data_IF_490763295610
#
_entry.id   IF_490763295610
#
_cell.length_a   1.000
_cell.length_b   1.000
_cell.length_c   1.000
_cell.angle_alpha   90.00
_cell.angle_beta   90.00
_cell.angle_gamma   90.00
#
_symmetry.space_group_name_H-M   'P 1'
#
loop_
_entity.id
_entity.type
_entity.pdbx_description
1 polymer ?
#
# COMPACT_ATOMS: atom_id res chain seq x y z
N UNK A 1 13.69 48.98 -1.24
CA UNK A 1 12.71 48.49 -2.69
C UNK A 1 13.22 46.76 -2.77
N UNK A 2 12.01 46.35 -1.78
CA UNK A 2 12.44 44.78 -2.18
C UNK A 2 11.38 43.95 -3.15
N UNK A 3 12.28 43.30 -3.96
CA UNK A 3 11.54 42.94 -5.27
C UNK A 3 10.70 41.76 -5.04
N UNK A 4 9.41 41.91 -5.03
CA UNK A 4 8.97 40.73 -5.14
C UNK A 4 8.37 40.00 -6.22
N UNK A 5 9.32 39.26 -7.25
CA UNK A 5 8.81 38.72 -8.05
C UNK A 5 8.13 37.24 -7.84
N UNK A 6 6.92 36.90 -8.33
CA UNK A 6 6.29 35.47 -8.02
C UNK A 6 7.21 34.37 -9.00
N UNK A 7 7.82 33.17 -7.78
CA UNK A 7 8.61 32.23 -8.66
C UNK A 7 7.20 31.22 -9.28
N UNK A 8 7.63 31.24 -10.62
CA UNK A 8 7.10 30.37 -11.38
C UNK A 8 6.58 28.69 -11.03
N UNK A 9 5.55 28.51 -10.38
CA UNK A 9 4.82 26.94 -10.46
C UNK A 9 5.33 25.68 -11.46
N UNK A 10 6.72 25.05 -11.11
CA UNK A 10 6.36 24.26 -12.10
C UNK A 10 5.44 23.43 -11.93
N UNK A 11 4.67 23.48 -12.92
CA UNK A 11 3.95 22.24 -13.26
C UNK A 11 4.44 20.99 -13.22
N UNK A 12 4.38 20.12 -12.45
CA UNK A 12 4.37 18.43 -13.01
C UNK A 12 3.72 18.25 -13.90
N UNK A 13 4.44 17.29 -14.52
CA UNK A 13 3.65 16.66 -16.09
C UNK A 13 3.15 15.69 -14.87
N UNK A 14 1.55 15.69 -15.06
CA UNK A 14 0.88 15.02 -14.14
C UNK A 14 0.71 13.40 -15.59
N UNK A 15 0.00 12.61 -14.61
CA UNK A 15 -0.13 11.00 -15.40
C UNK A 15 -0.85 11.30 -17.09
N UNK A 16 -1.97 12.19 -16.71
CA UNK A 16 -3.00 12.98 -18.04
C UNK A 16 -1.99 13.44 -19.29
N UNK A 17 -0.98 14.15 -19.15
CA UNK A 17 -0.39 15.14 -19.78
C UNK A 17 0.89 13.69 -20.80
N UNK A 18 1.01 12.64 -19.68
CA UNK A 18 1.94 11.94 -20.59
C UNK A 18 1.22 10.77 -21.92
N UNK A 19 0.44 10.38 -20.99
CA UNK A 19 -0.76 9.34 -21.15
C UNK A 19 -1.20 9.77 -22.87
N UNK A 20 -1.23 10.57 -22.67
CA UNK A 20 -2.07 11.46 -23.98
C UNK A 20 -1.03 11.71 -25.45
N UNK A 21 0.08 11.65 -24.94
CA UNK A 21 1.42 11.66 -25.87
C UNK A 21 2.07 10.48 -26.61
N UNK A 22 1.92 9.58 -25.29
CA UNK A 22 2.45 8.08 -25.44
C UNK A 22 1.93 7.45 -26.46
N UNK A 23 0.81 7.50 -26.64
CA UNK A 23 0.31 7.28 -27.95
C UNK A 23 0.86 6.89 -29.66
N UNK A 24 1.53 8.06 -29.64
CA UNK A 24 1.82 8.24 -31.00
C UNK A 24 3.60 8.25 -31.24
N UNK A 25 3.92 7.39 -30.48
CA UNK A 25 5.91 6.81 -31.03
C UNK A 25 6.17 5.46 -30.60
N UNK A 26 5.84 4.77 -31.34
CA UNK A 26 6.32 3.63 -31.37
C UNK A 26 7.49 3.35 -31.46
N UNK A 27 8.46 3.70 -29.97
CA UNK A 27 10.13 3.36 -29.99
C UNK A 27 10.11 1.92 -29.60
N UNK A 28 11.14 1.30 -30.74
CA UNK A 28 11.97 0.04 -30.50
C UNK A 28 13.38 0.11 -29.99
N UNK A 29 12.92 -0.13 -28.72
CA UNK A 29 14.32 -0.63 -27.71
C UNK A 29 14.92 -1.98 -28.03
N UNK A 30 15.83 -2.36 -28.13
CA UNK A 30 16.43 -3.95 -28.51
C UNK A 30 16.44 -4.69 -27.17
N UNK A 31 16.12 -6.42 -26.60
CA UNK A 31 16.27 -6.44 -25.89
C UNK A 31 17.94 -7.28 -26.74
N UNK A 32 18.86 -6.93 -25.29
CA UNK A 32 20.21 -7.35 -24.96
C UNK A 32 19.50 -8.86 -24.07
N UNK A 33 20.12 -10.02 -24.50
CA UNK A 33 20.17 -11.17 -23.98
C UNK A 33 21.22 -11.06 -22.38
N UNK A 34 20.89 -10.88 -21.26
CA UNK A 34 22.12 -11.07 -19.92
C UNK A 34 21.58 -12.34 -19.66
N UNK A 35 22.73 -12.80 -20.27
CA UNK A 35 23.30 -14.46 -19.68
C UNK A 35 23.92 -14.21 -17.97
N UNK A 36 23.04 -15.13 -17.11
CA UNK A 36 23.24 -14.67 -15.62
C UNK A 36 25.15 -16.18 -15.24
N UNK A 37 25.80 -15.16 -15.29
CA UNK A 37 26.82 -15.72 -14.68
C UNK A 37 26.45 -15.93 -13.34
N UNK A 38 26.29 -16.99 -12.70
CA UNK A 38 26.40 -17.56 -10.68
C UNK A 38 27.49 -17.02 -10.28
N UNK A 39 28.12 -16.14 -9.56
CA UNK A 39 29.27 -15.70 -8.92
C UNK A 39 28.92 -16.23 -7.50
N UNK A 40 29.18 -16.91 -6.93
CA UNK A 40 29.24 -17.22 -5.13
C UNK A 40 29.09 -15.89 -4.09
N UNK A 41 27.53 -15.75 -3.90
CA UNK A 41 27.79 -15.00 -2.76
C UNK A 41 27.64 -15.05 -1.45
N UNK A 42 29.01 -14.78 -1.03
CA UNK A 42 29.10 -15.00 0.97
C UNK A 42 27.75 -15.82 1.34
N UNK A 43 27.63 -16.47 1.79
CA UNK A 43 26.41 -16.34 3.12
C UNK A 43 26.36 -15.72 4.29
N UNK A 44 25.85 -14.51 4.06
CA UNK A 44 25.62 -13.55 5.07
C UNK A 44 23.82 -14.45 6.27
N UNK A 45 24.48 -14.67 7.39
CA UNK A 45 23.52 -15.11 7.73
C UNK A 45 22.17 -14.43 8.05
N UNK A 46 21.51 -14.81 7.31
CA UNK A 46 20.01 -14.67 7.66
C UNK A 46 19.52 -13.83 8.82
N UNK A 47 19.52 -12.48 8.86
CA UNK A 47 18.85 -12.43 10.50
C UNK A 47 17.75 -12.74 10.88
N UNK A 48 17.80 -13.41 12.03
CA UNK A 48 16.50 -13.75 12.34
C UNK A 48 15.69 -13.12 12.35
N UNK A 49 14.20 -13.36 12.05
CA UNK A 49 12.84 -12.14 11.32
C UNK A 49 12.49 -12.44 12.70
N UNK A 50 11.99 -11.12 13.24
CA UNK A 50 10.39 -11.28 14.25
C UNK A 50 9.21 -12.10 13.79
N UNK A 51 9.27 -12.52 15.39
CA UNK A 51 8.34 -13.90 14.87
C UNK A 51 6.73 -13.04 14.15
N UNK A 52 5.78 -14.22 13.84
CA UNK A 52 4.91 -13.41 13.71
C UNK A 52 3.74 -13.83 15.02
N UNK A 53 2.81 -13.27 14.96
CA UNK A 53 1.99 -13.87 16.01
C UNK A 53 0.93 -14.46 16.12
N UNK A 54 1.34 -15.73 15.09
CA UNK A 54 -0.18 -16.74 14.63
C UNK A 54 -0.85 -17.21 15.46
N UNK A 55 -0.94 -17.29 17.02
CA UNK A 55 -1.87 -17.68 18.13
C UNK A 55 -2.57 -16.54 18.85
N UNK A 56 -2.36 -15.49 18.61
CA UNK A 56 -2.77 -14.03 19.11
C UNK A 56 -4.38 -14.46 19.16
N UNK A 57 -4.66 -14.56 20.52
CA UNK A 57 -6.08 -14.02 20.97
C UNK A 57 -6.46 -12.47 20.90
N UNK A 58 -5.17 -11.22 20.58
CA UNK A 58 -5.45 -10.04 20.64
C UNK A 58 -3.98 -9.73 19.82
N UNK A 59 -4.53 -8.64 18.94
CA UNK A 59 -3.91 -7.41 18.55
C UNK A 59 -3.49 -6.19 18.74
N UNK A 60 -2.27 -5.45 18.56
CA UNK A 60 -2.38 -4.20 18.55
C UNK A 60 -1.24 -4.19 17.25
N UNK A 61 -2.33 -3.71 16.17
CA UNK A 61 -1.74 -3.39 14.93
C UNK A 61 -1.38 -2.13 14.69
N UNK A 62 0.01 -1.63 13.91
CA UNK A 62 0.04 -0.19 13.13
C UNK A 62 -0.22 -0.36 12.13
N UNK A 63 -0.84 0.51 11.41
CA UNK A 63 -1.48 0.65 9.46
C UNK A 63 -0.67 1.81 9.19
N UNK A 64 0.10 1.41 7.86
CA UNK A 64 0.76 3.19 7.39
C UNK A 64 1.01 2.75 5.72
N UNK A 65 0.62 3.30 4.88
CA UNK A 65 0.69 3.10 3.47
C UNK A 65 1.37 5.01 3.12
N UNK A 66 2.18 4.48 2.21
CA UNK A 66 2.77 5.58 1.05
C UNK A 66 3.65 6.40 2.27
N UNK A 67 4.35 5.30 2.35
CA UNK A 67 5.19 5.85 3.61
C UNK A 67 6.51 6.13 3.12
N UNK A 68 6.87 5.54 1.86
CA UNK A 68 9.03 5.35 1.48
C UNK A 68 9.57 6.50 0.86
N UNK A 69 9.55 7.71 1.91
CA UNK A 69 9.85 9.10 1.18
C UNK A 69 11.33 8.96 1.54
N UNK A 70 11.47 9.03 2.62
CA UNK A 70 13.07 8.60 3.41
C UNK A 70 13.08 10.03 3.90
N UNK A 71 12.10 11.18 3.92
CA UNK A 71 12.02 12.40 4.45
C UNK A 71 11.38 12.72 5.91
N UNK A 72 11.69 13.73 6.41
CA UNK A 72 11.36 14.31 7.48
C UNK A 72 9.86 14.05 8.09
N UNK A 73 8.83 14.51 6.86
CA UNK A 73 7.67 14.15 7.17
C UNK A 73 7.32 12.38 7.63
N UNK A 74 8.16 11.67 7.22
CA UNK A 74 7.56 10.33 7.35
C UNK A 74 8.44 9.95 8.84
N UNK A 75 9.61 10.71 8.87
CA UNK A 75 10.25 10.04 10.32
C UNK A 75 9.33 11.17 11.30
N UNK A 76 8.88 11.94 11.14
CA UNK A 76 7.62 12.74 12.34
C UNK A 76 6.56 11.24 12.93
N UNK A 77 5.95 10.79 11.33
CA UNK A 77 4.81 9.47 11.64
C UNK A 77 5.42 8.75 12.33
N UNK A 78 6.58 8.18 12.10
CA UNK A 78 7.73 6.91 12.52
C UNK A 78 7.54 7.52 14.13
N UNK A 79 7.74 8.55 14.54
CA UNK A 79 8.49 9.08 15.78
C UNK A 79 7.01 9.51 16.68
N UNK A 80 6.10 9.61 15.79
CA UNK A 80 4.71 9.27 16.44
C UNK A 80 4.16 7.85 17.16
N UNK A 81 4.10 7.37 16.02
CA UNK A 81 3.59 5.25 15.90
C UNK A 81 4.96 5.37 17.26
N UNK A 82 6.04 5.58 17.04
CA UNK A 82 7.46 5.03 18.42
C UNK A 82 6.69 5.47 20.06
N UNK A 83 5.69 6.57 19.86
CA UNK A 83 5.71 7.23 21.14
C UNK A 83 4.24 6.14 21.70
N UNK A 84 3.57 5.65 20.63
CA UNK A 84 2.30 4.99 21.17
C UNK A 84 2.79 3.48 21.47
N UNK A 85 3.77 2.78 20.37
CA UNK A 85 4.84 1.72 20.89
C UNK A 85 4.95 1.54 22.01
N UNK A 86 5.64 2.61 22.69
CA UNK A 86 6.40 2.80 23.40
C UNK A 86 5.04 2.61 25.30
N UNK A 87 4.12 2.84 24.95
CA UNK A 87 3.20 2.30 25.99
C UNK A 87 2.04 1.49 25.44
N UNK A 88 1.82 1.22 24.41
CA UNK A 88 0.89 0.19 23.85
C UNK A 88 2.08 -0.76 22.78
N UNK A 89 2.38 -1.64 22.85
CA UNK A 89 3.34 -2.01 22.05
C UNK A 89 2.76 -2.12 21.04
N UNK A 90 3.09 -2.50 19.45
CA UNK A 90 2.21 -3.41 18.53
C UNK A 90 3.00 -4.25 17.92
N UNK A 91 2.22 -5.50 17.90
CA UNK A 91 2.34 -7.08 16.94
C UNK A 91 3.16 -6.64 16.12
N UNK A 92 2.63 -6.13 15.24
CA UNK A 92 3.33 -6.19 13.55
C UNK A 92 2.49 -4.58 13.21
N UNK A 93 3.09 -4.53 11.82
CA UNK A 93 2.54 -3.64 11.00
C UNK A 93 2.02 -4.01 9.95
N UNK A 94 1.07 -3.56 8.84
CA UNK A 94 0.47 -3.36 7.60
C UNK A 94 0.92 -1.60 7.15
N UNK A 95 1.99 -2.35 6.37
CA UNK A 95 2.83 -1.29 4.90
C UNK A 95 1.49 -1.52 3.96
N UNK A 96 0.69 -0.52 3.41
CA UNK A 96 -0.02 -0.62 2.13
C UNK A 96 0.75 0.20 0.74
N UNK A 97 1.79 -0.32 0.80
CA UNK A 97 2.51 -0.03 -0.58
C UNK A 97 2.58 1.61 -1.21
N UNK A 98 3.69 2.02 -1.92
CA UNK A 98 4.40 2.72 -2.44
C UNK A 98 5.34 3.08 -1.04
N UNK A 99 6.44 1.62 -0.85
CA UNK A 99 7.00 1.41 0.25
C UNK A 99 8.48 2.66 -0.17
N UNK A 100 8.69 2.59 -1.43
CA UNK A 100 9.64 3.12 -1.87
C UNK A 100 9.71 4.25 -2.98
N UNK A 101 9.55 5.77 -3.01
CA UNK A 101 9.05 6.76 -3.84
C UNK A 101 10.65 7.14 -4.18
N UNK A 102 10.72 7.85 -5.33
CA UNK A 102 9.64 7.96 -6.27
C UNK A 102 9.91 7.01 -7.14
N UNK A 103 10.54 6.47 -7.48
CA UNK A 103 11.04 5.08 -8.53
C UNK A 103 11.25 3.63 -7.48
N UNK A 104 10.87 2.63 -7.67
CA UNK A 104 11.05 1.57 -6.90
C UNK A 104 12.23 1.00 -6.92
N UNK A 105 13.09 -0.17 -6.56
CA UNK A 105 13.97 0.21 -6.28
C UNK A 105 14.56 -0.99 -6.87
N UNK A 106 16.11 -0.98 -7.81
CA UNK A 106 16.70 -1.84 -8.80
C UNK A 106 17.08 -3.14 -8.41
N UNK A 107 16.92 -3.73 -7.24
CA UNK A 107 17.24 -5.06 -6.86
C UNK A 107 16.92 -4.76 -5.11
N UNK A 108 16.98 -6.03 -4.63
CA UNK A 108 17.17 -6.55 -3.14
C UNK A 108 18.36 -5.94 -2.12
N UNK A 109 19.29 -5.20 -3.23
CA UNK A 109 20.67 -4.36 -1.98
C UNK A 109 20.43 -3.01 -2.84
N UNK A 110 19.31 -2.38 -2.95
CA UNK A 110 19.20 -0.96 -3.55
C UNK A 110 18.88 -0.26 -2.01
N UNK A 111 20.09 0.82 -1.74
CA UNK A 111 20.07 1.63 -0.84
C UNK A 111 18.69 2.27 -0.15
N UNK A 112 17.64 2.28 -1.05
CA UNK A 112 16.70 3.01 -0.90
C UNK A 112 16.15 2.43 0.59
N UNK A 113 16.39 0.84 0.34
CA UNK A 113 15.30 0.00 1.60
C UNK A 113 16.39 0.59 3.42
N UNK A 114 17.42 0.73 2.72
CA UNK A 114 18.14 1.81 4.28
C UNK A 114 17.57 2.99 4.70
N UNK A 115 17.59 3.66 3.32
CA UNK A 115 17.17 5.18 3.38
C UNK A 115 15.48 5.57 3.77
N UNK A 116 15.18 4.60 3.18
CA UNK A 116 13.53 4.99 3.43
C UNK A 116 12.67 4.25 4.37
N UNK A 117 13.04 2.49 4.72
CA UNK A 117 12.22 1.98 5.64
C UNK A 117 12.76 1.37 6.66
N UNK A 118 14.04 1.14 6.77
CA UNK A 118 15.34 0.41 7.98
C UNK A 118 15.63 2.10 8.97
N UNK A 119 15.77 2.54 8.10
CA UNK A 119 16.32 4.03 9.22
C UNK A 119 14.89 4.70 9.83
N UNK A 120 13.92 5.46 9.14
CA UNK A 120 12.71 5.29 9.25
C UNK A 120 12.33 5.08 10.70
N UNK A 121 11.87 3.42 10.37
CA UNK A 121 11.34 2.57 11.12
C UNK A 121 12.17 2.01 12.38
N UNK A 122 13.20 2.67 12.49
CA UNK A 122 14.17 2.05 13.78
C UNK A 122 13.55 2.77 15.01
N UNK A 123 13.82 1.13 15.76
CA UNK A 123 12.90 1.18 16.96
C UNK A 123 11.47 0.95 16.69
N UNK A 124 10.87 0.30 15.41
CA UNK A 124 9.30 0.11 15.63
C UNK A 124 9.92 -1.37 15.22
N UNK A 125 10.39 -2.42 16.25
CA UNK A 125 11.22 -3.97 15.91
C UNK A 125 10.16 -5.19 16.06
N UNK A 126 9.07 -5.24 14.98
CA UNK A 126 7.87 -6.31 14.78
C UNK A 126 8.04 -5.94 13.29
N UNK A 127 7.23 -7.64 12.70
CA UNK A 127 7.01 -7.84 11.44
C UNK A 127 6.27 -6.42 10.92
N UNK A 128 6.54 -6.21 9.88
CA UNK A 128 6.07 -5.39 8.36
C UNK A 128 5.16 -5.95 7.71
N UNK A 129 3.96 -6.12 7.49
CA UNK A 129 2.95 -6.87 6.63
C UNK A 129 2.76 -5.85 4.95
N UNK A 130 3.55 -6.42 4.33
CA UNK A 130 4.12 -5.07 3.10
C UNK A 130 3.33 -5.28 1.72
N UNK A 131 2.99 -4.21 1.38
CA UNK A 131 1.80 -4.32 0.07
C UNK A 131 2.89 -4.33 -1.09
N UNK A 132 2.73 -4.65 -2.25
CA UNK A 132 3.29 -3.32 -3.20
C UNK A 132 2.59 -2.20 -3.88
N UNK A 133 3.02 -1.26 -4.31
CA UNK A 133 2.37 0.07 -4.72
C UNK A 133 3.04 0.49 -6.13
N UNK A 134 1.92 1.23 -6.78
CA UNK A 134 2.89 1.77 -7.76
C UNK A 134 4.00 2.45 -8.37
N UNK A 135 4.09 2.74 -6.89
CA UNK A 135 5.62 3.50 -6.89
C UNK A 135 6.57 2.63 -7.72
N UNK A 136 6.39 1.71 -6.16
CA UNK A 136 7.11 0.33 -6.19
C UNK A 136 7.85 -0.26 -7.53
N UNK A 137 6.72 -0.42 -8.13
CA UNK A 137 6.06 -0.97 -9.65
C UNK A 137 6.82 0.03 -11.11
N UNK A 138 7.45 1.00 -10.55
CA UNK A 138 7.85 2.26 -11.75
C UNK A 138 8.48 1.58 -12.81
N UNK A 139 8.15 2.32 -14.09
CA UNK A 139 8.81 1.65 -15.21
C UNK A 139 9.43 3.22 -15.63
N UNK A 140 8.78 4.23 -16.40
CA UNK A 140 8.86 4.87 -17.35
C UNK A 140 9.41 6.17 -15.96
N UNK A 141 7.76 6.26 -15.78
CA UNK A 141 7.92 8.03 -14.82
C UNK A 141 7.15 6.98 -13.71
N UNK A 142 7.79 8.12 -12.83
CA UNK A 142 7.19 7.72 -10.72
C UNK A 142 6.04 7.94 -10.99
N UNK A 143 5.26 6.44 -10.46
CA UNK A 143 4.22 5.99 -10.13
C UNK A 143 3.54 5.60 -11.61
N UNK A 144 4.00 5.27 -12.35
CA UNK A 144 3.00 4.17 -13.41
C UNK A 144 2.81 3.45 -13.39
N UNK A 145 3.55 2.89 -12.58
CA UNK A 145 3.21 1.21 -11.79
C UNK A 145 3.01 -0.10 -13.42
N UNK A 146 4.15 0.15 -14.04
CA UNK A 146 3.69 -0.07 -15.34
C UNK A 146 5.05 -1.07 -15.29
N UNK A 147 6.09 -1.17 -14.64
CA UNK A 147 7.09 -2.64 -14.49
C UNK A 147 7.48 -3.42 -13.46
N UNK A 148 6.49 -4.21 -13.46
CA UNK A 148 5.89 -5.15 -12.45
C UNK A 148 7.25 -6.03 -11.67
N UNK A 149 8.45 -5.86 -12.66
CA UNK A 149 9.85 -6.76 -12.13
C UNK A 149 10.16 -6.04 -11.09
N UNK A 150 10.25 -4.41 -10.83
CA UNK A 150 10.57 -4.47 -9.91
C UNK A 150 10.32 -4.82 -8.14
N UNK A 151 8.70 -4.61 -8.03
CA UNK A 151 8.45 -5.26 -7.22
C UNK A 151 8.83 -6.89 -6.60
N UNK A 152 9.47 -7.59 -7.40
CA UNK A 152 10.40 -8.69 -7.26
C UNK A 152 11.78 -8.38 -6.49
N UNK A 153 12.50 -7.08 -6.26
CA UNK A 153 13.27 -7.02 -5.70
C UNK A 153 12.64 -6.61 -4.73
N UNK A 154 11.45 -6.38 -4.14
CA UNK A 154 10.93 -5.95 -2.57
C UNK A 154 10.48 -7.17 -1.94
N UNK A 155 10.14 -8.45 -2.95
CA UNK A 155 10.10 -9.49 -2.48
C UNK A 155 11.22 -10.20 -1.68
N UNK A 156 12.46 -10.02 -3.03
CA UNK A 156 13.11 -10.72 -2.19
C UNK A 156 14.36 -10.08 -1.10
N UNK A 157 14.15 -8.90 -1.13
CA UNK A 157 14.66 -7.95 0.18
C UNK A 157 13.82 -8.34 1.64
N UNK A 158 12.86 -9.13 1.48
CA UNK A 158 12.14 -9.69 2.58
C UNK A 158 13.50 -11.28 3.07
N UNK A 159 14.18 -11.57 2.81
CA UNK A 159 15.08 -11.74 2.86
C UNK A 159 16.39 -11.42 3.64
N UNK A 160 16.89 -10.50 3.37
CA UNK A 160 17.67 -9.50 4.29
C UNK A 160 17.07 -9.22 5.13
N UNK A 161 15.73 -8.56 5.57
CA UNK A 161 15.51 -7.25 6.70
C UNK A 161 14.96 -8.55 7.52
N UNK A 162 15.06 -8.32 8.89
CA UNK A 162 14.21 -8.82 10.33
C UNK A 162 12.70 -8.24 10.36
N UNK A 163 12.22 -7.19 9.70
CA UNK A 163 11.15 -6.12 9.61
C UNK A 163 10.05 -6.56 8.95
N UNK A 164 10.76 -6.34 7.08
CA UNK A 164 10.11 -6.69 5.94
C UNK A 164 9.63 -7.91 5.96
N UNK A 165 8.39 -7.96 5.67
CA UNK A 165 7.74 -9.44 5.67
C UNK A 165 6.91 -8.78 4.27
N UNK A 166 7.31 -9.74 3.05
CA UNK A 166 7.08 -9.80 1.69
C UNK A 166 7.55 -11.10 0.84
N UNK A 167 6.94 -12.45 1.54
CA UNK A 167 7.10 -13.38 1.21
C UNK A 167 7.02 -13.87 -0.24
N UNK A 168 5.73 -13.25 -1.49
CA UNK A 168 5.90 -13.31 -2.80
C UNK A 168 4.79 -12.08 -2.38
N UNK A 169 4.75 -11.58 -3.74
CA UNK A 169 3.62 -11.06 -4.55
C UNK A 169 2.23 -10.04 -3.37
N UNK A 170 1.85 -11.63 -3.44
CA UNK A 170 0.11 -11.67 -2.66
C UNK A 170 1.02 -13.01 -1.63
N UNK A 171 0.35 -13.14 -0.68
CA UNK A 171 0.03 -13.81 0.19
C UNK A 171 -0.90 -13.74 1.70
N UNK A 172 -0.48 -14.52 2.22
CA UNK A 172 -1.51 -14.50 3.74
C UNK A 172 -1.13 -14.95 4.88
N UNK A 173 -1.41 -14.53 5.87
CA UNK A 173 -0.77 -14.28 7.30
C UNK A 173 -1.68 -14.88 8.33
N UNK A 174 -2.04 -16.30 8.80
CA UNK A 174 -2.77 -16.34 9.86
C UNK A 174 -2.23 -15.65 11.49
N UNK A 175 -2.95 -15.03 12.21
CA UNK A 175 -2.64 -14.45 13.07
C UNK A 175 -3.50 -14.53 14.63
N UNK A 176 -4.09 -15.87 14.65
CA UNK A 176 -5.19 -16.69 15.18
C UNK A 176 -6.40 -15.60 14.97
N UNK A 177 -6.62 -14.27 16.29
CA UNK A 177 -7.85 -13.53 15.94
C UNK A 177 -8.11 -12.80 14.67
N UNK A 178 -7.12 -13.16 13.50
CA UNK A 178 -7.26 -12.40 12.12
C UNK A 178 -6.18 -13.00 11.12
N UNK A 179 -6.81 -12.95 10.27
CA UNK A 179 -6.13 -13.60 8.58
C UNK A 179 -6.18 -12.46 7.87
N UNK A 180 -4.83 -11.68 7.85
CA UNK A 180 -4.44 -10.74 6.69
C UNK A 180 -4.08 -11.12 5.49
N UNK A 181 -4.77 -10.90 4.29
CA UNK A 181 -4.47 -11.05 2.92
C UNK A 181 -3.95 -9.82 2.31
N UNK A 182 -2.83 -10.03 1.87
CA UNK A 182 -2.38 -9.19 0.95
C UNK A 182 -2.51 -9.30 -0.75
N UNK A 183 -2.61 -8.44 -1.27
CA UNK A 183 -3.34 -8.45 -2.65
C UNK A 183 -2.40 -7.34 -3.51
N UNK A 184 -1.49 -7.98 -4.64
CA UNK A 184 -0.85 -7.39 -5.89
C UNK A 184 -1.93 -6.92 -6.84
N UNK A 185 -2.37 -5.77 -6.56
CA UNK A 185 -3.62 -5.16 -7.62
C UNK A 185 -2.95 -4.42 -8.90
N UNK A 186 -1.35 -4.24 -8.67
CA UNK A 186 -0.97 -3.23 -9.82
C UNK A 186 -1.17 -3.56 -10.83
N UNK A 187 -1.29 -5.03 -11.37
CA UNK A 187 -1.37 -5.36 -12.85
C UNK A 187 -3.32 -5.21 -13.59
N UNK A 188 -4.00 -4.80 -12.62
CA UNK A 188 -5.60 -4.07 -12.57
C UNK A 188 -5.44 -2.65 -12.70
N UNK A 189 -4.82 -2.01 -12.26
CA UNK A 189 -4.96 -0.68 -12.05
C UNK A 189 -3.64 0.50 -12.53
N UNK A 190 -2.82 -0.46 -13.08
CA UNK A 190 -1.43 -0.02 -13.79
C UNK A 190 -1.91 0.12 -15.28
N UNK A 191 -0.84 0.83 -16.22
CA UNK A 191 -1.31 0.53 -17.79
C UNK A 191 0.19 -0.68 -17.89
N UNK A 192 -0.14 -1.78 -18.37
CA UNK A 192 1.16 -2.92 -19.02
C UNK A 192 0.87 -3.03 -20.09
N UNK A 193 1.91 -2.34 -20.78
CA UNK A 193 2.25 -2.63 -21.82
C UNK A 193 2.11 -3.82 -22.46
N UNK A 194 1.23 -4.19 -23.65
CA UNK A 194 0.87 -5.43 -24.36
C UNK A 194 2.39 -6.29 -24.47
N UNK A 195 3.23 -5.81 -25.02
CA UNK A 195 4.53 -6.83 -24.68
C UNK A 195 4.77 -7.47 -23.78
N UNK A 196 4.65 -7.01 -22.49
CA UNK A 196 5.27 -7.10 -21.42
C UNK A 196 4.14 -8.70 -21.02
N UNK A 197 2.96 -8.63 -21.47
CA UNK A 197 2.74 -9.75 -21.34
C UNK A 197 1.32 -10.38 -21.50
N UNK A 198 0.96 -11.51 -21.66
CA UNK A 198 -0.65 -12.36 -21.40
C UNK A 198 -0.99 -12.63 -19.92
N UNK A 199 0.55 -12.59 -19.28
CA UNK A 199 1.12 -12.81 -18.19
C UNK A 199 -0.03 -12.22 -17.22
N UNK A 200 0.60 -10.60 -17.47
CA UNK A 200 0.10 -9.90 -16.17
C UNK A 200 -1.29 -8.95 -16.40
N UNK A 201 -1.95 -9.39 -17.94
CA UNK A 201 -3.06 -8.74 -18.16
C UNK A 201 -4.28 -9.20 -17.37
N UNK A 202 -5.78 -8.38 -17.49
CA UNK A 202 -6.53 -9.09 -16.37
C UNK A 202 -7.10 -10.14 -17.21
N UNK A 203 -7.16 -11.15 -16.31
CA UNK A 203 -7.25 -12.56 -17.06
C UNK A 203 -6.18 -13.48 -17.55
N UNK A 204 -4.93 -13.01 -17.25
CA UNK A 204 -4.00 -13.28 -17.73
C UNK A 204 -3.00 -14.48 -16.48
N UNK A 205 -2.43 -15.65 -16.20
CA UNK A 205 -2.38 -16.24 -15.01
C UNK A 205 -2.14 -15.96 -14.33
N UNK A 206 -1.22 -14.59 -13.63
CA UNK A 206 -0.38 -14.31 -12.87
C UNK A 206 -2.26 -13.69 -11.85
N UNK A 207 -3.34 -12.85 -12.83
CA UNK A 207 -4.29 -12.54 -11.88
C UNK A 207 -5.00 -13.97 -11.77
N UNK A 208 -5.46 -14.66 -12.44
CA UNK A 208 -6.09 -15.80 -12.37
C UNK A 208 -5.94 -16.74 -11.40
N UNK A 209 -4.36 -17.35 -11.06
CA UNK A 209 -3.91 -17.38 -9.67
C UNK A 209 -4.26 -16.82 -8.83
N UNK A 210 -4.06 -15.42 -8.92
CA UNK A 210 -4.24 -14.87 -7.25
C UNK A 210 -5.57 -14.77 -7.20
N UNK A 211 -6.71 -14.88 -7.85
CA UNK A 211 -8.38 -14.86 -7.47
C UNK A 211 -8.44 -16.51 -7.11
N UNK A 212 -7.86 -17.63 -7.65
CA UNK A 212 -7.71 -18.73 -6.97
C UNK A 212 -7.58 -19.39 -5.74
N UNK A 213 -6.35 -18.26 -5.75
CA UNK A 213 -5.40 -18.10 -4.38
C UNK A 213 -6.54 -17.61 -3.32
N UNK A 214 -6.54 -16.71 -3.48
CA UNK A 214 -7.86 -15.50 -2.66
C UNK A 214 -8.57 -16.25 -2.61
N UNK A 215 -9.84 -17.19 -3.02
CA UNK A 215 -10.93 -17.50 -3.03
C UNK A 215 -11.08 -18.56 -2.20
N UNK A 216 -9.48 -19.40 -2.65
CA UNK A 216 -9.69 -20.85 -1.66
C UNK A 216 -8.66 -20.21 0.02
N UNK A 217 -8.27 -19.16 0.43
CA UNK A 217 -7.63 -18.81 1.01
C UNK A 217 -8.92 -18.01 2.15
N UNK A 218 -9.74 -17.38 1.49
CA UNK A 218 -10.75 -16.51 2.39
C UNK A 218 -12.11 -17.86 2.34
N UNK A 219 -12.12 -18.43 2.15
CA UNK A 219 -12.69 -19.83 2.08
C UNK A 219 -12.70 -20.65 3.54
N UNK A 220 -11.20 -21.27 3.33
CA UNK A 220 -10.99 -22.04 4.56
C UNK A 220 -9.97 -21.25 5.53
N UNK A 221 -10.52 -20.06 5.31
CA UNK A 221 -10.26 -19.23 6.59
C UNK A 221 -10.93 -19.17 8.21
N UNK A 222 -10.93 -19.54 9.13
CA UNK A 222 -11.47 -19.78 10.28
C UNK A 222 -11.76 -18.67 11.32
N UNK A 223 -10.50 -17.51 10.67
CA UNK A 223 -10.05 -16.33 11.63
C UNK A 223 -11.26 -15.61 12.08
N UNK A 224 -12.06 -15.11 13.47
CA UNK A 224 -12.59 -14.22 13.65
C UNK A 224 -12.28 -12.87 12.91
N UNK A 225 -11.86 -12.17 12.70
CA UNK A 225 -11.40 -11.41 11.56
C UNK A 225 -10.55 -11.52 10.30
N UNK A 226 -10.86 -10.95 8.84
CA UNK A 226 -10.08 -11.47 7.98
C UNK A 226 -10.27 -10.02 7.04
N UNK A 227 -9.01 -9.77 7.10
CA UNK A 227 -8.65 -7.99 6.42
C UNK A 227 -7.66 -8.58 5.17
N UNK A 228 -8.24 -8.05 3.88
CA UNK A 228 -7.82 -7.51 2.68
C UNK A 228 -6.66 -6.33 2.60
N UNK A 229 -5.65 -5.97 2.28
CA UNK A 229 -4.76 -5.42 2.18
C UNK A 229 -4.57 -4.84 0.51
N UNK A 230 -4.71 -3.73 -0.46
CA UNK A 230 -4.19 -3.68 -1.54
C UNK A 230 -3.64 -2.60 -1.26
N UNK A 231 -2.84 -1.69 -1.98
CA UNK A 231 -2.47 -0.26 -2.51
C UNK A 231 -3.32 0.27 -3.25
N UNK A 232 -4.27 0.25 -4.06
CA UNK A 232 -5.15 0.97 -4.54
C UNK A 232 -6.42 0.74 -3.86
N UNK A 233 -7.09 2.15 -3.47
CA UNK A 233 -8.41 1.46 -2.96
C UNK A 233 -9.69 1.41 -3.72
N UNK A 234 -10.67 0.31 -3.43
CA UNK A 234 -11.96 0.18 -4.29
C UNK A 234 -12.69 1.55 -4.30
N UNK A 235 -12.88 2.50 -3.19
CA UNK A 235 -13.52 3.49 -3.17
C UNK A 235 -12.94 4.20 -2.32
N UNK A 236 -13.02 5.71 -2.91
CA UNK A 236 -12.05 6.82 -2.37
C UNK A 236 -12.38 8.08 -2.84
N UNK A 237 -12.63 9.12 -1.43
CA UNK A 237 -12.85 10.16 -1.35
C UNK A 237 -12.04 11.51 -2.20
N UNK A 238 -10.90 10.49 -2.06
CA UNK A 238 -9.51 11.80 -2.36
C UNK A 238 -9.38 11.75 -3.86
N UNK A 239 -8.42 12.31 -4.44
CA UNK A 239 -8.42 13.09 -5.91
C UNK A 239 -7.82 11.84 -7.01
N UNK A 240 -7.25 10.77 -6.38
CA UNK A 240 -7.13 9.43 -6.96
C UNK A 240 -8.20 8.84 -7.97
N UNK A 241 -9.40 9.26 -6.59
CA UNK A 241 -10.61 8.66 -7.31
C UNK A 241 -10.83 7.04 -6.70
N UNK A 242 -12.16 6.38 -6.91
CA UNK A 242 -12.70 5.01 -6.77
C UNK A 242 -11.86 4.16 -7.63
N UNK A 243 -11.89 3.23 -7.59
CA UNK A 243 -11.33 2.23 -9.09
C UNK A 243 -13.06 2.13 -9.23
N UNK A 244 -12.50 1.91 -11.11
CA UNK A 244 -13.44 2.88 -12.08
C UNK A 244 -13.00 4.03 -12.74
N UNK A 245 -12.27 4.78 -11.85
CA UNK A 245 -12.76 6.11 -11.90
C UNK A 245 -10.73 6.82 -11.84
N UNK A 246 -10.01 6.09 -11.74
CA UNK A 246 -8.67 6.35 -11.21
C UNK A 246 -8.35 7.20 -11.95
N UNK A 247 -7.92 8.88 -11.52
CA UNK A 247 -6.95 9.64 -11.99
C UNK A 247 -8.05 10.15 -13.08
N UNK A 248 -8.96 10.03 -13.24
CA UNK A 248 -10.05 10.32 -14.55
C UNK A 248 -9.87 9.83 -15.81
N UNK A 249 -8.38 8.62 -16.03
CA UNK A 249 -8.31 7.86 -17.19
C UNK A 249 -9.96 7.07 -17.65
N UNK A 250 -9.31 6.56 -18.93
CA UNK A 250 -10.13 5.94 -19.48
C UNK A 250 -10.33 4.56 -19.32
N UNK A 251 -11.02 3.33 -19.22
CA UNK A 251 -10.67 2.07 -19.37
C UNK A 251 -9.93 1.31 -20.22
N UNK A 252 -9.20 0.55 -20.09
CA UNK A 252 -8.58 0.01 -18.84
C UNK A 252 -8.36 0.62 -17.34
N UNK A 253 -7.44 1.86 -17.97
CA UNK A 253 -6.47 2.33 -16.98
C UNK A 253 -6.89 3.09 -16.01
N UNK A 254 -8.26 3.00 -15.56
CA UNK A 254 -9.17 3.88 -14.93
C UNK A 254 -9.53 2.70 -13.77
N UNK A 255 -8.78 1.96 -13.78
CA UNK A 255 -9.00 0.57 -12.49
C UNK A 255 -10.24 -0.37 -12.71
N UNK A 256 -10.97 -0.69 -13.73
CA UNK A 256 -12.65 -1.32 -13.83
C UNK A 256 -11.72 -2.62 -13.49
N UNK A 257 -10.97 -3.36 -14.03
CA UNK A 257 -10.50 -4.57 -13.93
C UNK A 257 -10.64 -4.75 -12.18
N UNK A 258 -9.97 -4.11 -11.77
CA UNK A 258 -9.62 -3.74 -10.16
C UNK A 258 -11.44 -4.54 -9.54
N UNK A 259 -11.84 -2.86 -9.72
CA UNK A 259 -13.60 -2.93 -9.03
C UNK A 259 -13.98 -4.24 -9.32
N UNK A 260 -13.90 -5.01 -10.71
CA UNK A 260 -14.51 -6.46 -10.80
C UNK A 260 -14.22 -7.27 -9.98
N UNK A 261 -12.45 -7.21 -9.89
CA UNK A 261 -11.76 -7.95 -8.99
C UNK A 261 -12.78 -8.06 -7.56
N UNK A 262 -12.43 -7.17 -6.84
CA UNK A 262 -12.67 -6.65 -5.61
C UNK A 262 -13.99 -6.97 -5.61
N UNK A 263 -15.02 -6.75 -6.08
CA UNK A 263 -16.47 -7.16 -6.22
C UNK A 263 -16.62 -8.45 -6.31
N UNK A 264 -15.84 -9.51 -7.23
CA UNK A 264 -16.31 -10.86 -7.08
C UNK A 264 -15.03 -11.84 -6.13
N UNK A 265 -14.39 -10.98 -5.75
CA UNK A 265 -13.19 -12.24 -5.03
C UNK A 265 -13.32 -11.85 -3.40
N UNK A 266 -13.43 -10.44 -2.92
CA UNK A 266 -13.50 -10.06 -1.70
C UNK A 266 -14.87 -9.31 -1.07
N UNK A 267 -15.74 -8.77 -1.66
CA UNK A 267 -16.55 -8.04 -1.20
C UNK A 267 -17.65 -8.84 -0.80
N UNK A 268 -17.95 -8.86 0.70
CA UNK A 268 -18.70 -9.54 1.07
C UNK A 268 -18.25 -10.69 2.34
N UNK A 269 -16.63 -10.88 1.66
CA UNK A 269 -15.97 -11.99 1.94
C UNK A 269 -15.26 -11.54 3.01
N UNK A 270 -14.72 -10.74 3.02
CA UNK A 270 -13.75 -10.11 4.23
C UNK A 270 -14.73 -8.99 5.14
N UNK A 271 -13.82 -8.75 6.31
CA UNK A 271 -14.82 -7.67 7.36
C UNK A 271 -14.06 -6.52 6.93
N UNK A 272 -12.84 -6.32 6.10
CA UNK A 272 -12.00 -4.87 5.92
C UNK A 272 -11.27 -5.00 5.00
N UNK A 273 -11.08 -4.03 4.10
CA UNK A 273 -10.40 -3.82 2.78
C UNK A 273 -9.48 -2.25 3.63
N UNK A 274 -8.26 -2.65 3.88
CA UNK A 274 -7.33 -1.44 3.74
C UNK A 274 -6.36 -0.99 2.36
N UNK A 275 -6.26 0.42 2.45
CA UNK A 275 -5.70 0.62 1.02
C UNK A 275 -4.59 1.95 1.61
N UNK A 276 -3.99 2.29 0.62
CA UNK A 276 -3.22 3.29 0.60
C UNK A 276 -3.39 4.29 -0.92
N UNK A 277 -2.55 4.59 -1.59
CA UNK A 277 -2.40 5.18 -2.75
C UNK A 277 -3.09 6.49 -2.84
N UNK A 278 -4.28 7.28 -2.34
CA UNK A 278 -4.62 8.70 -1.75
C UNK A 278 -4.13 8.88 -0.18
N UNK A 279 -3.40 9.94 -0.84
CA UNK A 279 -1.94 10.40 0.42
C UNK A 279 -2.96 11.45 1.51
N UNK A 280 -4.39 10.08 1.96
CA UNK A 280 -5.10 10.65 2.84
C UNK A 280 -5.38 9.82 4.32
N UNK A 281 -6.37 9.76 5.06
CA UNK A 281 -6.84 9.30 5.95
C UNK A 281 -8.66 9.04 5.56
N UNK A 282 -9.28 7.78 5.30
CA UNK A 282 -10.44 7.77 5.39
C UNK A 282 -11.29 6.37 6.17
N UNK A 283 -12.19 6.78 6.66
CA UNK A 283 -13.07 5.91 6.93
C UNK A 283 -14.29 5.81 6.33
N UNK A 284 -14.63 4.54 5.58
CA UNK A 284 -15.69 4.88 4.65
C UNK A 284 -16.82 3.64 5.09
N UNK A 285 -18.35 4.57 4.96
CA UNK A 285 -19.61 3.89 4.90
C UNK A 285 -20.00 3.19 4.14
N UNK A 286 -20.49 2.08 4.33
CA UNK A 286 -21.44 1.37 3.71
C UNK A 286 -21.39 1.37 1.95
N UNK A 287 -20.16 1.58 1.88
CA UNK A 287 -19.91 1.22 0.07
C UNK A 287 -20.73 -0.27 -0.16
N UNK A 288 -21.75 -0.29 -0.97
CA UNK A 288 -22.63 -1.00 -1.56
C UNK A 288 -22.02 -1.51 -2.48
N UNK A 289 -21.00 -1.45 -3.05
CA UNK A 289 -20.51 -2.63 -4.34
C UNK A 289 -19.48 -3.88 -3.16
N UNK A 290 -19.33 -3.25 -1.95
CA UNK A 290 -18.30 -3.91 -0.85
C UNK A 290 -19.32 -4.75 -0.64
N UNK A 291 -20.13 -5.38 -0.54
CA UNK A 291 -21.22 -6.05 0.46
C UNK A 291 -21.28 -6.57 2.27
N UNK A 292 -20.83 -5.15 2.87
CA UNK A 292 -20.71 -5.22 4.32
C UNK A 292 -18.76 -5.59 4.50
N UNK A 293 -18.03 -5.24 3.47
CA UNK A 293 -16.42 -5.14 3.30
C UNK A 293 -16.69 -4.09 4.04
N UNK A 294 -15.85 -3.00 4.61
CA UNK A 294 -15.30 -1.99 5.18
C UNK A 294 -13.96 -1.26 4.47
N UNK A 295 -14.24 -0.44 3.87
CA UNK A 295 -13.11 0.24 3.24
C UNK A 295 -12.36 1.19 3.89
N UNK A 296 -11.33 0.98 4.20
CA UNK A 296 -10.42 1.82 5.10
C UNK A 296 -9.05 2.44 4.25
N UNK A 297 -9.14 3.64 4.06
CA UNK A 297 -7.78 4.58 3.15
C UNK A 297 -6.62 5.10 4.18
N UNK A 298 -5.41 4.13 4.67
CA UNK A 298 -4.16 5.00 5.27
C UNK A 298 -3.32 5.17 4.71
N UNK A 299 -3.04 6.20 3.88
CA UNK A 299 -2.23 6.73 3.12
C UNK A 299 -1.20 8.01 3.16
N UNK A 300 -1.39 8.46 4.06
CA UNK A 300 -0.92 9.53 4.34
C UNK A 300 0.25 9.18 5.27
N UNK A 301 1.37 8.43 5.56
CA UNK A 301 2.18 7.92 6.11
C UNK A 301 3.31 9.35 5.95
N UNK A 302 4.03 9.79 4.42
CA UNK A 302 4.96 10.73 4.35
C UNK A 302 4.21 11.91 3.57
N UNK A 303 2.94 11.54 2.62
CA UNK A 303 2.92 13.12 2.33
C UNK A 303 1.14 12.74 2.13
N UNK A 304 0.85 13.80 2.05
CA UNK A 304 -0.88 14.46 2.14
C UNK A 304 -1.00 15.45 1.04
N UNK A 305 -2.10 14.91 0.89
CA UNK A 305 -3.02 15.68 -0.97
C UNK A 305 -3.45 17.00 -0.09
N UNK A 306 -3.00 17.62 0.69
CA UNK A 306 -3.63 19.05 1.09
C UNK A 306 -4.92 19.72 0.18
N UNK A 307 -5.57 18.46 -0.14
CA UNK A 307 -7.00 18.71 -0.66
C UNK A 307 -8.74 18.81 0.26
N UNK A 308 -9.32 18.50 -0.55
CA UNK A 308 -10.90 18.10 0.09
C UNK A 308 -11.43 17.29 -0.31
N UNK A 309 -12.42 16.62 0.55
CA UNK A 309 -13.44 15.37 -0.09
C UNK A 309 -13.77 15.56 -1.70
N UNK A 310 -14.10 14.25 -2.29
CA UNK A 310 -14.82 15.08 -3.63
C UNK A 310 -16.10 14.46 -3.03
N UNK A 311 -16.34 13.64 -1.76
CA UNK A 311 -17.60 13.60 -1.19
C UNK A 311 -18.75 12.29 -1.95
N UNK A 312 -17.56 11.28 -3.10
CA UNK A 312 -18.45 10.84 -3.84
C UNK A 312 -18.99 9.49 -2.93
N UNK A 313 -18.46 8.82 -1.41
CA UNK A 313 -18.79 7.77 -0.88
C UNK A 313 -19.13 8.43 0.99
N UNK A 314 -20.09 8.38 1.47
CA UNK A 314 -20.21 8.55 2.69
C UNK A 314 -19.33 8.06 3.89
N UNK A 315 -18.29 9.16 4.84
CA UNK A 315 -17.32 8.47 5.46
C UNK A 315 -18.12 8.93 7.07
N UNK A 316 -17.26 8.08 8.02
CA UNK A 316 -16.97 8.26 9.56
C UNK A 316 -15.86 9.47 9.73
N UNK A 317 -14.84 9.08 8.98
CA UNK A 317 -13.87 10.11 9.12
C UNK A 317 -13.15 10.20 7.86
N UNK A 318 -12.43 11.55 7.30
CA UNK A 318 -11.74 11.91 6.72
C UNK A 318 -10.56 12.75 7.05
N UNK A 319 -9.50 12.50 6.39
CA UNK A 319 -8.47 13.99 6.60
C UNK A 319 -7.50 13.76 5.55
N UNK A 320 -7.31 14.70 4.89
CA UNK A 320 -6.63 15.35 3.47
C UNK A 320 -5.45 16.57 3.69
N UNK A 321 -5.21 16.62 4.91
CA UNK A 321 -4.23 17.47 5.45
C UNK A 321 -3.00 17.27 5.96
N UNK A 322 -3.37 16.47 7.22
CA UNK A 322 -2.39 15.96 8.18
C UNK A 322 -2.10 14.75 7.68
N UNK A 323 -0.12 14.48 8.07
CA UNK A 323 -0.16 12.66 7.96
C UNK A 323 -0.73 12.29 8.79
N UNK A 324 -0.30 11.11 8.92
CA UNK A 324 -0.90 10.15 9.83
C UNK A 324 -0.56 8.91 9.85
N UNK A 325 -1.31 8.06 10.27
CA UNK A 325 -1.10 6.48 10.58
C UNK A 325 -2.49 5.99 11.06
N UNK A 326 -2.72 4.76 11.37
CA UNK A 326 -3.93 3.76 11.83
C UNK A 326 -3.70 3.21 13.20
N UNK A 327 -4.07 2.72 13.69
CA UNK A 327 -3.83 1.46 14.78
C UNK A 327 -5.19 0.92 14.83
N UNK A 328 -4.66 -0.41 15.06
CA UNK A 328 -6.01 -1.40 15.59
C UNK A 328 -5.90 -1.92 16.52
N UNK A 329 -6.25 -2.14 17.63
CA UNK A 329 -6.96 -3.14 18.85
C UNK A 329 -7.75 -4.45 18.40
N UNK A 330 -7.45 -5.32 17.95
CA UNK A 330 -8.40 -6.70 17.76
C UNK A 330 -8.49 -7.81 18.86
N UNK A 331 -9.49 -8.13 18.98
CA UNK A 331 -9.77 -9.02 19.83
C UNK A 331 -10.67 -10.39 18.79
N UNK A 332 -11.08 -11.17 19.80
CA UNK A 332 -12.17 -11.77 18.62
C UNK A 332 -13.91 -11.91 18.79
N UNK A 333 -13.84 -10.73 19.32
CA UNK A 333 -15.49 -10.40 19.11
C UNK A 333 -15.68 -8.77 18.34
N UNK A 334 -14.08 -7.91 18.70
CA UNK A 334 -13.86 -6.16 18.25
C UNK A 334 -13.03 -6.14 17.56
N UNK A 335 -13.06 -4.94 17.11
CA UNK A 335 -11.69 -4.31 16.16
C UNK A 335 -12.11 -2.76 16.33
N UNK A 336 -11.06 -2.52 17.34
CA UNK A 336 -11.26 -0.95 17.33
C UNK A 336 -9.76 -0.49 16.62
N UNK A 337 -10.45 0.50 15.61
CA UNK A 337 -9.68 1.67 14.91
C UNK A 337 -9.41 2.94 15.34
N UNK A 338 -8.33 3.52 15.30
CA UNK A 338 -7.96 4.79 15.93
C UNK A 338 -6.75 5.44 14.50
N UNK A 339 -7.72 6.63 14.06
CA UNK A 339 -6.85 7.42 13.55
C UNK A 339 -6.41 8.46 14.05
N UNK A 340 -4.77 8.87 13.45
CA UNK A 340 -4.09 9.29 14.70
C UNK A 340 -3.46 10.47 13.18
N UNK A 341 -3.61 11.53 13.32
CA UNK A 341 -3.00 12.47 13.09
C UNK A 341 -1.47 13.47 13.63
N UNK A 342 -0.91 13.68 12.53
CA UNK A 342 0.87 14.23 12.53
C UNK A 342 0.74 15.05 12.31
N UNK A 343 0.38 16.04 13.04
CA UNK A 343 0.56 17.72 12.96
C UNK A 343 1.88 18.21 12.39
N UNK A 344 2.49 18.96 11.05
CA UNK A 344 3.92 18.83 11.07
C UNK A 344 4.59 19.63 12.30
N UNK A 345 3.87 20.72 12.98
CA UNK A 345 4.68 21.51 14.18
C UNK A 345 4.36 20.58 15.74
N UNK A 346 3.11 19.55 15.49
CA UNK A 346 3.04 18.46 16.84
C UNK A 346 4.08 18.07 17.28
N UNK A 347 3.95 18.02 18.66
CA UNK A 347 4.65 17.46 19.62
C UNK A 347 4.47 15.93 19.73
N UNK A 348 3.69 15.56 19.07
CA UNK A 348 3.07 13.39 19.45
C UNK A 348 1.87 14.02 18.11
N UNK A 349 1.29 12.21 18.02
CA UNK A 349 0.17 12.27 16.98
C UNK A 349 -0.79 12.89 18.30
N UNK A 350 -1.96 12.93 17.61
CA UNK A 350 -3.51 13.24 17.94
C UNK A 350 -4.08 12.18 17.41
N UNK A 351 -4.77 11.92 18.20
CA UNK A 351 -6.08 10.67 18.29
C UNK A 351 -7.33 11.35 17.26
N UNK A 352 -7.82 11.56 16.20
CA UNK A 352 -8.71 12.50 15.72
C UNK A 352 -9.36 11.83 15.26
N UNK A 353 -9.72 10.30 15.71
CA UNK A 353 -11.25 9.77 15.76
C UNK A 353 -10.64 8.23 15.83
N UNK A 354 -12.10 7.87 16.86
CA UNK A 354 -11.87 6.08 17.27
C UNK A 354 -13.33 5.55 16.77
N UNK A 355 -13.16 4.41 16.20
CA UNK A 355 -14.53 3.43 15.93
C UNK A 355 -14.34 2.67 16.69
N UNK A 356 -15.16 1.45 17.12
CA UNK A 356 -15.51 0.10 16.96
C UNK A 356 -16.21 -0.65 16.30
N UNK A 357 -15.78 -1.68 15.79
CA UNK A 357 -16.94 -2.66 14.97
C UNK A 357 -16.61 -3.81 15.81
N UNK A 358 -17.87 -4.38 15.82
CA UNK A 358 -18.47 -5.62 16.38
C UNK A 358 -18.43 -6.75 15.48
N UNK A 359 -18.19 -7.97 15.75
CA UNK A 359 -18.91 -9.13 15.28
C UNK A 359 -20.51 -9.67 15.45
#
# INVERSE_FOLDING_TARGET
>A
MTDNSPQPHRRGLNRRTFLAGAAATGAAAGLGALGSTARGAGTASAASRFPLPSKASSLHVLVTGDAGTGEKPQYAVTAAARRIHATTPFDLALGLGDNIYETGPKGPDDHQFTTKFEKPNAGLDFPWLMTLGNHDNTAVFPGDGGWLLRGDAEVAYHRRSRRWYMPARYYSVPLGVADVFVLDMNPLAAYIPPFLSPEWEPGGHYMTRQAAWLDRALRTSTAPWKIVCTHHPYANNGPHGPAGDFDGLPAPLNGVEMKRFIEKHVAGRAHFLFSGHDHSQQVLENVSGLKGTRQIVSGAAAKSVNGRSAGRFRAKYENYRDRGFMTLAIDSTSVVLTAHEVAANASGPTEAFTTTYRR
#
